data_IF_028247979737
#
_entry.id   IF_028247979737
#
_cell.length_a   1.000
_cell.length_b   1.000
_cell.length_c   1.000
_cell.angle_alpha   90.00
_cell.angle_beta   90.00
_cell.angle_gamma   90.00
#
_symmetry.space_group_name_H-M   'P 1'
#
loop_
_entity.id
_entity.type
_entity.pdbx_description
1 polymer ?
#
# COMPACT_ATOMS: atom_id res chain seq x y z
N UNK A 1 -22.21 1.01 -6.64
CA UNK A 1 -21.27 0.14 -5.41
C UNK A 1 -19.95 0.06 -5.73
N UNK A 2 -19.14 0.87 -5.01
CA UNK A 2 -17.99 0.42 -5.05
C UNK A 2 -17.18 -0.96 -4.50
N UNK A 3 -17.02 -1.80 -4.52
CA UNK A 3 -16.57 -3.12 -4.32
C UNK A 3 -14.71 -2.59 -3.37
N UNK A 4 -14.44 -1.28 -3.18
CA UNK A 4 -13.38 -0.85 -2.57
C UNK A 4 -13.66 -0.94 -1.24
N UNK A 5 -13.39 -0.91 -0.08
CA UNK A 5 -13.43 -0.97 0.97
C UNK A 5 -12.32 0.83 1.64
N UNK A 6 -13.04 1.53 1.28
CA UNK A 6 -12.48 3.12 1.38
C UNK A 6 -11.96 3.83 2.59
N UNK A 7 -12.25 3.37 3.62
CA UNK A 7 -11.88 4.38 5.03
C UNK A 7 -10.40 3.38 5.13
N UNK A 8 -9.69 3.53 4.85
CA UNK A 8 -8.86 3.49 5.43
C UNK A 8 -8.12 5.56 6.30
N UNK A 9 -8.66 5.09 7.25
CA UNK A 9 -8.85 7.06 7.93
C UNK A 9 -7.49 7.31 8.22
N UNK A 10 -6.64 5.76 9.02
CA UNK A 10 -5.26 6.61 8.99
C UNK A 10 -4.36 7.20 8.22
N UNK A 11 -4.80 6.51 6.96
CA UNK A 11 -3.81 7.18 5.77
C UNK A 11 -4.20 8.56 5.39
N UNK A 12 -3.38 9.32 4.68
CA UNK A 12 -3.67 9.91 3.96
C UNK A 12 -3.92 9.66 2.57
N UNK A 13 -4.96 10.72 1.90
CA UNK A 13 -5.25 10.38 0.49
C UNK A 13 -4.30 9.91 -0.71
N UNK A 14 -2.69 10.24 0.03
CA UNK A 14 -1.80 9.82 -1.51
C UNK A 14 -1.61 8.26 -0.75
N UNK A 15 -1.19 8.72 0.43
CA UNK A 15 -1.22 6.76 0.68
C UNK A 15 -2.39 5.57 0.19
N UNK A 16 -3.33 6.15 0.91
CA UNK A 16 -4.75 5.51 0.01
C UNK A 16 -4.63 5.38 -1.00
N UNK A 17 -4.31 6.49 -1.80
CA UNK A 17 -4.07 6.23 -3.56
C UNK A 17 -3.23 5.04 -3.62
N UNK A 18 -1.85 5.18 -3.05
CA UNK A 18 -0.50 4.66 -3.71
C UNK A 18 -0.84 2.86 -3.18
N UNK A 19 -1.46 3.13 -1.92
CA UNK A 19 -1.98 1.46 -1.82
C UNK A 19 -3.07 0.69 -2.38
N UNK A 20 -3.71 1.80 -3.40
CA UNK A 20 -4.80 1.04 -4.33
C UNK A 20 -3.98 0.77 -5.82
N UNK A 21 -3.37 1.62 -5.83
CA UNK A 21 -2.15 1.46 -7.47
C UNK A 21 -1.03 -0.09 -6.70
N UNK A 22 -0.81 -0.11 -5.99
CA UNK A 22 -0.08 -1.63 -5.00
C UNK A 22 -1.21 -2.50 -5.21
N UNK A 23 -2.03 -2.50 -4.99
CA UNK A 23 -2.74 -3.34 -4.84
C UNK A 23 -3.79 -3.75 -6.34
N UNK A 24 -3.66 -2.81 -7.31
CA UNK A 24 -3.98 -2.67 -8.76
C UNK A 24 -2.85 -3.89 -9.81
N UNK A 25 -1.57 -3.78 -8.72
CA UNK A 25 -0.57 -4.71 -8.87
C UNK A 25 0.73 -3.53 -9.94
N UNK A 26 0.38 -2.44 -9.75
CA UNK A 26 1.38 -1.36 -10.67
C UNK A 26 2.55 -1.42 -9.95
N UNK A 27 3.95 -1.64 -10.90
CA UNK A 27 5.15 -1.46 -10.13
C UNK A 27 5.75 -0.04 -9.75
N UNK A 28 6.49 -0.43 -9.09
CA UNK A 28 7.34 1.39 -7.95
C UNK A 28 7.02 1.98 -9.65
N UNK A 29 8.36 1.95 -10.65
CA UNK A 29 8.15 2.73 -11.53
C UNK A 29 7.36 3.11 -12.22
N UNK A 30 5.79 2.75 -12.64
CA UNK A 30 4.75 2.60 -12.85
C UNK A 30 3.72 4.55 -11.86
N UNK A 31 3.90 3.34 -10.67
CA UNK A 31 3.33 3.98 -9.64
C UNK A 31 4.50 5.86 -9.73
N UNK A 32 5.44 5.73 -9.80
CA UNK A 32 6.34 7.04 -9.51
C UNK A 32 6.02 8.04 -11.06
N UNK A 33 5.66 7.13 -12.23
CA UNK A 33 5.32 7.79 -13.55
C UNK A 33 4.52 8.36 -13.32
N UNK A 34 2.93 7.60 -12.86
CA UNK A 34 1.58 8.07 -12.76
C UNK A 34 1.88 9.35 -11.59
N UNK A 35 2.30 9.54 -10.48
CA UNK A 35 2.10 10.41 -9.40
C UNK A 35 3.15 11.48 -9.62
N UNK A 36 4.01 11.45 -10.81
CA UNK A 36 5.29 12.33 -11.13
C UNK A 36 6.41 12.55 -9.81
N UNK A 37 6.52 11.28 -9.06
CA UNK A 37 7.41 11.12 -7.96
C UNK A 37 8.86 10.42 -8.61
N UNK A 38 9.58 10.23 -7.23
CA UNK A 38 10.76 9.46 -7.91
C UNK A 38 10.79 7.69 -7.56
N UNK A 39 10.99 7.09 -7.94
CA UNK A 39 10.77 5.24 -7.50
C UNK A 39 11.24 5.35 -5.98
N UNK A 40 12.31 5.89 -5.70
CA UNK A 40 12.38 5.58 -3.97
C UNK A 40 11.47 6.49 -3.37
N UNK A 41 10.67 7.40 -3.68
CA UNK A 41 9.67 8.20 -3.29
C UNK A 41 8.35 7.27 -2.86
N UNK A 42 8.62 6.16 -4.02
CA UNK A 42 7.06 5.41 -4.06
C UNK A 42 7.43 4.37 -2.72
N UNK A 43 8.42 3.89 -3.07
CA UNK A 43 9.07 2.70 -1.82
C UNK A 43 9.22 3.54 -0.54
N UNK A 44 9.45 4.20 -0.19
CA UNK A 44 9.31 5.39 1.03
C UNK A 44 7.76 5.08 1.85
N UNK A 45 6.78 5.77 0.42
CA UNK A 45 5.64 5.79 0.64
C UNK A 45 4.59 4.53 1.14
N UNK A 46 5.78 3.59 0.37
CA UNK A 46 4.78 1.90 0.58
C UNK A 46 5.05 1.35 1.75
N UNK A 47 6.57 1.72 2.27
CA UNK A 47 7.19 1.91 4.23
C UNK A 47 6.65 2.73 4.40
N UNK A 48 5.75 3.69 4.62
CA UNK A 48 5.03 4.15 5.45
C UNK A 48 3.76 3.98 5.89
N UNK A 49 3.24 3.07 5.11
CA UNK A 49 1.74 2.71 4.92
C UNK A 49 1.74 1.19 5.79
N UNK A 50 3.21 0.34 5.32
CA UNK A 50 3.15 -0.47 5.43
C UNK A 50 3.44 -0.73 7.40
N UNK A 51 4.17 0.61 8.08
CA UNK A 51 4.05 0.50 9.31
C UNK A 51 2.78 1.58 9.94
N UNK A 52 2.19 1.75 9.54
CA UNK A 52 0.60 2.53 9.77
C UNK A 52 -0.32 1.64 9.88
N UNK A 53 -0.04 -0.14 9.21
CA UNK A 53 -0.54 -1.01 9.40
C UNK A 53 -0.14 -1.79 10.58
N UNK A 54 0.62 -1.42 10.71
CA UNK A 54 1.63 -2.38 11.76
C UNK A 54 2.14 -3.31 11.07
N UNK A 55 2.62 -3.65 9.80
CA UNK A 55 3.18 -4.82 8.82
C UNK A 55 4.75 -4.51 9.26
N UNK A 56 5.02 -5.51 10.34
CA UNK A 56 7.04 -5.59 9.77
C UNK A 56 7.07 -6.37 8.78
N UNK A 57 8.28 -5.51 8.44
CA UNK A 57 9.16 -6.18 7.35
C UNK A 57 10.07 -7.62 7.63
N UNK A 58 9.19 -9.01 7.43
CA UNK A 58 9.79 -10.17 7.66
C UNK A 58 10.28 -10.33 5.90
N UNK A 59 11.94 -10.97 6.25
CA UNK A 59 12.79 -11.90 5.42
C UNK A 59 11.33 -12.65 4.13
N UNK A 60 10.98 -13.63 4.82
CA UNK A 60 9.89 -14.44 4.11
C UNK A 60 9.01 -14.23 3.78
N UNK A 61 8.29 -12.77 3.75
CA UNK A 61 7.01 -11.68 3.31
C UNK A 61 7.07 -11.15 2.43
N UNK A 62 6.23 -11.15 1.56
CA UNK A 62 6.54 -10.72 0.47
C UNK A 62 5.84 -9.09 0.84
N UNK A 63 5.82 -8.12 1.29
CA UNK A 63 5.23 -6.44 2.04
C UNK A 63 3.82 -6.07 0.97
N UNK A 64 4.46 -6.17 -0.40
CA UNK A 64 3.63 -5.42 -1.40
C UNK A 64 2.38 -6.72 -1.55
N UNK A 65 2.15 -8.15 -1.23
CA UNK A 65 1.35 -9.11 -1.31
C UNK A 65 0.38 -8.65 -0.33
N UNK A 66 1.01 -8.43 1.01
CA UNK A 66 0.77 -8.24 2.33
C UNK A 66 0.03 -6.90 2.48
N UNK A 67 0.29 -6.01 1.80
CA UNK A 67 -0.34 -5.04 1.73
C UNK A 67 -1.84 -4.61 0.67
N UNK A 68 -1.58 -5.49 -0.44
CA UNK A 68 -2.40 -5.83 -1.19
C UNK A 68 -3.67 -7.24 -0.59
N UNK A 69 -3.12 -7.67 0.53
CA UNK A 69 -3.85 -8.00 1.24
C UNK A 69 -5.11 -7.32 2.07
N UNK A 70 -4.23 -6.70 2.42
CA UNK A 70 -4.94 -5.51 3.85
C UNK A 70 -6.15 -4.61 2.78
N UNK A 71 -5.15 -4.29 1.39
CA UNK A 71 -6.35 -3.41 0.85
C UNK A 71 -7.88 -4.68 0.60
N UNK A 72 -7.61 -5.65 0.24
CA UNK A 72 -8.85 -6.38 -0.11
C UNK A 72 -9.50 -7.04 1.25
N UNK A 73 -9.24 -7.13 1.83
CA UNK A 73 -9.84 -7.32 3.45
C UNK A 73 -10.06 -6.71 3.96
N UNK A 74 -10.29 -4.89 3.98
CA UNK A 74 -10.01 -4.05 4.73
C UNK A 74 -9.47 -4.06 5.85
N UNK A 75 -8.58 -4.63 6.15
CA UNK A 75 -8.19 -4.75 7.69
C UNK A 75 -6.81 -3.99 7.78
N UNK A 76 -6.67 -3.31 8.46
CA UNK A 76 -5.69 -2.37 9.07
C UNK A 76 -4.50 -3.65 9.78
N UNK A 77 -4.91 -4.59 10.47
CA UNK A 77 -4.30 -5.91 11.32
C UNK A 77 -3.88 -6.27 10.24
N UNK A 78 -2.78 -6.58 9.35
CA UNK A 78 -2.28 -7.74 8.95
C UNK A 78 -1.15 -8.81 9.74
N UNK A 79 -1.60 -9.84 9.90
CA UNK A 79 -0.61 -10.66 11.25
C UNK A 79 0.62 -11.20 10.45
N UNK A 80 1.44 -10.58 10.42
CA UNK A 80 2.76 -11.29 9.63
C UNK A 80 2.63 -12.87 10.55
#
# INVERSE_FOLDING_TARGET
MSIYSIDFPLLTHVQRNTLRMVSEGLSNSEIARINFVSEKAVEQMVGRIAHSFNITQVPTRNMRVLLTLAYLTGSDEVVA
#
